data_IF_888894620341
#
_entry.id   IF_888894620341
#
_cell.length_a   1.000
_cell.length_b   1.000
_cell.length_c   1.000
_cell.angle_alpha   90.00
_cell.angle_beta   90.00
_cell.angle_gamma   90.00
#
_symmetry.space_group_name_H-M   'P 1'
#
loop_
_entity.id
_entity.type
_entity.pdbx_description
1 polymer ?
#
# COMPACT_ATOMS: atom_id res chain seq x y z
N UNK A 1 -7.40 21.64 2.00
CA UNK A 1 -8.23 20.98 0.95
C UNK A 1 -9.80 21.31 1.49
N UNK A 2 -9.80 21.70 -0.55
CA UNK A 2 -11.82 21.20 -0.37
C UNK A 2 -11.93 20.43 -0.84
N UNK A 3 -13.70 19.58 -0.40
CA UNK A 3 -13.90 18.42 -0.50
C UNK A 3 -13.67 17.24 -2.21
N UNK A 4 -13.35 18.56 -2.97
CA UNK A 4 -13.12 17.56 -4.30
C UNK A 4 -11.50 17.28 -4.43
N UNK A 5 -10.76 18.03 -3.80
CA UNK A 5 -9.40 17.90 -3.51
C UNK A 5 -9.36 17.14 -2.77
N UNK A 6 -9.22 16.03 -1.95
CA UNK A 6 -10.03 14.98 -0.84
C UNK A 6 -9.99 14.16 -1.37
N UNK A 7 -11.37 13.86 -2.34
CA UNK A 7 -11.86 13.10 -3.47
C UNK A 7 -10.94 12.69 -4.71
N UNK A 8 -9.77 13.94 -4.84
CA UNK A 8 -8.68 13.10 -6.13
C UNK A 8 -7.78 12.28 -5.38
N UNK A 9 -7.29 12.85 -3.87
CA UNK A 9 -6.23 12.43 -3.55
C UNK A 9 -7.05 10.87 -2.79
N UNK A 10 -8.09 10.45 -2.41
CA UNK A 10 -9.08 9.34 -2.43
C UNK A 10 -8.79 8.65 -4.03
N UNK A 11 -9.41 9.29 -4.97
CA UNK A 11 -9.10 8.22 -6.17
C UNK A 11 -7.59 8.01 -6.92
N UNK A 12 -7.14 8.75 -6.57
CA UNK A 12 -5.42 8.56 -6.75
C UNK A 12 -4.72 7.16 -5.77
N UNK A 13 -4.98 7.06 -4.49
CA UNK A 13 -4.88 6.53 -3.52
C UNK A 13 -5.40 5.20 -4.07
N UNK A 14 -6.86 4.93 -4.74
CA UNK A 14 -7.65 3.69 -5.05
C UNK A 14 -6.87 3.51 -6.31
N UNK A 15 -5.94 4.00 -6.92
CA UNK A 15 -5.59 3.78 -8.31
C UNK A 15 -3.98 3.24 -7.71
N UNK A 16 -3.42 4.12 -7.23
CA UNK A 16 -2.02 3.33 -6.46
C UNK A 16 -2.24 1.73 -5.67
N UNK A 17 -3.20 1.63 -5.39
CA UNK A 17 -3.58 0.63 -4.23
C UNK A 17 -4.12 -0.55 -5.21
N UNK A 18 -4.66 -0.14 -5.97
CA UNK A 18 -4.97 -1.61 -7.23
C UNK A 18 -3.72 -2.18 -8.18
N UNK A 19 -2.54 -0.95 -8.07
CA UNK A 19 -1.53 -1.74 -8.77
C UNK A 19 -0.87 -2.16 -8.20
N UNK A 20 -0.67 -2.06 -6.34
CA UNK A 20 -0.45 -2.76 -5.49
C UNK A 20 -0.83 -4.37 -5.12
N UNK A 21 -2.28 -4.57 -5.74
CA UNK A 21 -3.08 -5.75 -5.58
C UNK A 21 -2.17 -6.13 -6.62
N UNK A 22 -2.22 -5.87 -7.92
CA UNK A 22 -2.05 -6.24 -9.21
C UNK A 22 -0.37 -7.20 -8.74
N UNK A 23 0.64 -6.68 -8.24
CA UNK A 23 1.98 -7.19 -8.27
C UNK A 23 1.48 -8.22 -7.32
N UNK A 24 0.87 -8.08 -5.67
CA UNK A 24 1.03 -9.19 -5.10
C UNK A 24 0.15 -10.01 -5.92
N UNK A 25 -0.69 -10.25 -6.55
CA UNK A 25 -1.29 -11.42 -7.14
C UNK A 25 -0.93 -12.00 -8.28
N UNK A 26 0.34 -11.23 -8.75
CA UNK A 26 2.09 -11.94 -9.50
C UNK A 26 2.94 -12.59 -8.33
N UNK A 27 2.64 -12.49 -7.16
CA UNK A 27 3.54 -12.95 -6.30
C UNK A 27 4.63 -12.13 -5.96
N UNK A 28 4.65 -10.48 -6.67
CA UNK A 28 5.82 -9.91 -6.21
C UNK A 28 5.02 -8.77 -4.76
N UNK A 29 5.95 -9.13 -3.97
CA UNK A 29 6.05 -7.49 -2.93
C UNK A 29 6.09 -6.29 -3.75
N UNK A 30 5.62 -5.24 -3.22
CA UNK A 30 4.86 -3.53 -3.46
C UNK A 30 5.72 -2.78 -2.95
N UNK A 31 6.72 -3.06 -2.25
CA UNK A 31 7.06 -1.84 -1.25
C UNK A 31 7.28 -0.28 -1.39
N UNK A 32 7.24 -0.28 -2.88
CA UNK A 32 7.66 0.99 -3.14
C UNK A 32 6.23 1.43 -3.63
N UNK A 33 5.45 0.99 -3.71
CA UNK A 33 3.87 1.40 -3.76
C UNK A 33 3.34 1.85 -3.14
N UNK A 34 3.63 0.79 -1.75
CA UNK A 34 3.36 0.79 -0.85
C UNK A 34 3.26 2.41 0.35
N UNK A 35 4.77 2.61 -0.28
CA UNK A 35 5.94 3.94 -0.06
C UNK A 35 5.02 5.04 -0.80
N UNK A 36 4.44 5.10 -1.30
CA UNK A 36 4.03 5.57 -2.29
C UNK A 36 1.98 6.40 -1.71
N UNK A 37 2.02 5.19 -1.23
CA UNK A 37 0.27 5.27 -0.61
C UNK A 37 0.23 5.94 0.43
N UNK A 38 1.27 5.76 1.02
CA UNK A 38 1.35 6.31 2.87
C UNK A 38 2.13 7.85 2.49
N UNK A 39 2.83 7.93 1.11
CA UNK A 39 3.07 9.43 1.10
C UNK A 39 1.78 10.54 0.58
N UNK A 40 0.78 9.79 0.11
CA UNK A 40 -0.49 10.51 -0.16
C UNK A 40 -1.08 10.48 1.04
N UNK A 41 -1.19 9.18 1.72
CA UNK A 41 -1.69 9.92 3.35
C UNK A 41 -1.18 10.70 4.22
N UNK A 42 0.38 11.13 4.51
CA UNK A 42 1.07 12.10 4.68
C UNK A 42 0.91 13.52 4.19
N UNK A 43 0.84 13.48 2.88
CA UNK A 43 0.26 15.06 2.61
C UNK A 43 -1.42 15.48 3.06
N UNK A 44 -1.77 14.34 2.99
CA UNK A 44 -3.34 14.72 3.74
C UNK A 44 -3.14 15.41 5.02
N UNK A 45 -2.58 14.15 6.15
CA UNK A 45 -2.08 14.35 7.57
C UNK A 45 -1.59 16.12 7.66
N UNK A 46 -0.62 16.43 7.05
CA UNK A 46 0.09 17.11 6.65
C UNK A 46 -1.07 18.66 6.63
N UNK A 47 -2.32 18.80 5.86
CA UNK A 47 -2.84 19.38 5.62
C UNK A 47 -4.49 19.70 6.78
N UNK A 48 -4.33 18.56 7.69
CA UNK A 48 -5.11 18.57 9.30
C UNK A 48 -6.37 17.29 8.33
N UNK A 49 -5.83 16.96 8.23
CA UNK A 49 -7.02 15.83 7.27
C UNK A 49 -6.57 14.12 7.22
N UNK A 50 -7.81 13.88 7.62
CA UNK A 50 -7.69 12.23 8.28
C UNK A 50 -9.05 11.98 7.44
N UNK A 51 -8.29 11.12 6.52
CA UNK A 51 -9.23 10.19 5.43
C UNK A 51 -9.25 8.44 5.70
N UNK A 52 -10.75 8.08 6.26
CA UNK A 52 -10.52 6.87 6.44
C UNK A 52 -10.74 6.33 5.37
N UNK A 53 -10.65 6.58 4.26
CA UNK A 53 -10.80 5.79 3.16
C UNK A 53 -9.16 5.52 2.81
N UNK A 54 -8.37 6.63 2.42
CA UNK A 54 -6.81 6.49 2.37
C UNK A 54 -6.40 5.69 3.43
N UNK A 55 -6.28 5.46 4.88
CA UNK A 55 -5.83 4.87 5.90
C UNK A 55 -6.50 3.37 5.30
N UNK A 56 -7.44 3.19 5.39
CA UNK A 56 -8.08 1.27 4.98
C UNK A 56 -6.99 1.11 3.82
N UNK A 57 -6.46 2.18 2.92
CA UNK A 57 -6.32 1.65 1.58
C UNK A 57 -4.61 1.03 2.14
N UNK A 58 -4.03 1.86 2.90
CA UNK A 58 -2.93 2.00 3.09
C UNK A 58 -2.49 0.11 4.29
N UNK A 59 -3.37 0.56 5.13
CA UNK A 59 -3.64 -0.49 6.38
C UNK A 59 -3.42 -1.90 5.94
N UNK A 60 -4.40 -2.18 4.53
CA UNK A 60 -5.02 -3.09 3.49
C UNK A 60 -3.62 -3.53 2.50
N UNK A 61 -2.85 -2.54 2.11
CA UNK A 61 -1.95 -3.14 0.98
C UNK A 61 -0.70 -3.13 1.71
N UNK A 62 0.30 -2.80 2.75
CA UNK A 62 1.04 -2.88 3.93
C UNK A 62 1.06 -4.76 4.56
N UNK A 63 -0.48 -4.92 4.99
CA UNK A 63 -0.68 -5.88 5.85
C UNK A 63 -0.36 -6.87 4.33
N UNK A 64 -0.91 -7.37 3.94
CA UNK A 64 -0.60 -8.03 2.14
C UNK A 64 0.58 -7.76 1.55
N UNK A 65 1.45 -6.84 1.57
CA UNK A 65 2.78 -6.86 1.22
C UNK A 65 3.39 -7.61 2.41
N UNK A 66 3.70 -6.84 3.48
CA UNK A 66 3.72 -7.82 4.51
C UNK A 66 4.37 -9.32 4.08
N UNK A 67 2.67 -9.99 4.54
CA UNK A 67 2.48 -11.36 4.15
C UNK A 67 3.28 -11.62 2.99
N UNK A 68 3.65 -11.34 1.68
CA UNK A 68 4.06 -11.72 0.44
C UNK A 68 5.36 -11.54 0.70
N UNK A 69 6.08 -10.66 1.43
CA UNK A 69 7.72 -10.80 1.83
C UNK A 69 7.62 -11.82 2.96
N UNK A 70 7.12 -12.26 4.06
CA UNK A 70 7.22 -13.25 4.53
C UNK A 70 7.24 -14.93 3.96
N UNK A 71 6.48 -14.74 2.85
CA UNK A 71 5.91 -16.13 2.18
C UNK A 71 7.13 -16.25 1.31
N UNK A 72 7.50 -15.15 0.89
CA UNK A 72 9.28 -15.46 -0.08
C UNK A 72 10.08 -15.66 0.79
N UNK A 73 10.65 -15.20 1.85
CA UNK A 73 11.71 -15.52 3.06
C UNK A 73 11.47 -16.90 3.38
N UNK A 74 9.92 -17.47 3.58
CA UNK A 74 9.95 -19.34 3.72
C UNK A 74 10.49 -20.22 2.52
N UNK A 75 9.75 -19.59 1.62
CA UNK A 75 10.69 -20.08 0.31
C UNK A 75 11.91 -20.52 0.18
N UNK A 76 12.23 -19.32 0.64
CA UNK A 76 13.87 -19.16 0.10
C UNK A 76 14.62 -20.27 1.50
N UNK A 77 14.40 -19.81 2.96
CA UNK A 77 14.90 -20.56 3.78
C UNK A 77 14.27 -22.00 3.21
N UNK A 78 13.25 -22.66 3.08
CA UNK A 78 13.36 -24.30 2.56
C UNK A 78 13.72 -24.31 1.49
N UNK A 79 14.10 -23.78 0.50
CA UNK A 79 15.02 -24.00 -0.55
C UNK A 79 16.72 -23.94 -0.32
N UNK A 80 17.13 -23.21 0.06
CA UNK A 80 18.88 -23.16 0.62
C UNK A 80 19.03 -23.98 1.84
N UNK A 81 18.41 -24.73 2.66
CA UNK A 81 18.36 -25.36 4.13
C UNK A 81 19.68 -26.02 3.98
N UNK A 82 20.74 -25.45 4.84
CA UNK A 82 21.73 -26.11 5.02
C UNK A 82 21.10 -27.30 6.63
#
# INVERSE_FOLDING_TARGET
MTEQEIKCYENISRHIHGKGVEMLQGGNPCSSVVSVLFYVEDVLRHQGIESAVVSALCDDLEKHNRESIEALHELGDSTYGY
#
